data_IF_057039123140
#
_entry.id   IF_057039123140
#
_cell.length_a   1.000
_cell.length_b   1.000
_cell.length_c   1.000
_cell.angle_alpha   90.00
_cell.angle_beta   90.00
_cell.angle_gamma   90.00
#
_symmetry.space_group_name_H-M   'P 1'
#
loop_
_entity.id
_entity.type
_entity.pdbx_description
1 polymer ?
#
# COMPACT_ATOMS: atom_id res chain seq x y z
N UNK A 1 -12.63 -28.69 52.99
CA UNK A 1 -13.20 -27.88 52.17
C UNK A 1 -12.19 -26.87 52.22
N UNK A 2 -12.53 -25.99 53.11
CA UNK A 2 -11.82 -24.12 53.09
C UNK A 2 -10.29 -24.28 52.22
N UNK A 3 -9.86 -25.49 53.15
CA UNK A 3 -8.35 -25.67 52.18
C UNK A 3 -8.11 -25.83 51.08
N UNK A 4 -9.06 -26.66 50.16
CA UNK A 4 -8.52 -27.22 48.87
C UNK A 4 -9.39 -25.90 48.23
N UNK A 5 -10.77 -25.25 48.39
CA UNK A 5 -11.36 -24.34 47.93
C UNK A 5 -9.96 -23.02 47.43
N UNK A 6 -9.11 -22.80 48.84
CA UNK A 6 -8.34 -21.61 48.52
C UNK A 6 -7.16 -21.91 47.56
N UNK A 7 -6.48 -23.33 47.73
CA UNK A 7 -6.16 -24.23 46.94
C UNK A 7 -6.20 -23.82 45.30
N UNK A 8 -7.47 -24.05 45.19
CA UNK A 8 -7.96 -24.20 43.37
C UNK A 8 -7.88 -22.50 43.15
N UNK A 9 -8.73 -21.40 44.11
CA UNK A 9 -8.56 -20.13 43.76
C UNK A 9 -6.73 -19.90 43.55
N UNK A 10 -6.36 -20.13 43.97
CA UNK A 10 -4.55 -19.91 43.90
C UNK A 10 -4.24 -20.09 42.64
N UNK A 11 -4.37 -21.32 42.46
CA UNK A 11 -4.50 -21.96 40.65
C UNK A 11 -5.07 -21.18 39.73
N UNK A 12 -6.27 -20.53 39.94
CA UNK A 12 -6.95 -19.81 38.73
C UNK A 12 -6.23 -18.48 38.77
N UNK A 13 -5.86 -17.89 40.03
CA UNK A 13 -4.81 -16.76 40.37
C UNK A 13 -3.43 -17.05 39.47
N UNK A 14 -2.85 -18.30 39.58
CA UNK A 14 -1.73 -18.30 38.85
C UNK A 14 -1.65 -18.66 37.13
N UNK A 15 -3.39 -18.34 36.72
CA UNK A 15 -3.16 -18.99 35.06
C UNK A 15 -4.12 -20.78 34.85
N UNK A 16 -3.86 -21.30 36.02
CA UNK A 16 -3.69 -22.76 36.03
C UNK A 16 -4.80 -22.95 35.93
N UNK A 17 -5.85 -23.14 35.19
CA UNK A 17 -7.21 -23.37 35.39
C UNK A 17 -7.40 -24.85 34.78
N UNK A 18 -6.28 -26.44 35.15
CA UNK A 18 -6.66 -27.33 34.88
C UNK A 18 -7.49 -28.28 35.75
N UNK A 19 -7.16 -27.47 37.00
CA UNK A 19 -8.04 -28.65 38.10
C UNK A 19 -9.68 -28.45 38.25
N UNK A 20 -10.37 -28.96 38.65
CA UNK A 20 -11.86 -28.62 39.50
C UNK A 20 -11.81 -28.99 40.51
N UNK A 21 -13.03 -28.27 41.60
CA UNK A 21 -13.12 -28.58 42.80
C UNK A 21 -14.35 -29.52 43.15
N UNK A 22 -13.99 -30.35 44.04
CA UNK A 22 -14.64 -31.68 43.94
C UNK A 22 -16.57 -31.82 44.23
N UNK A 23 -17.11 -31.73 43.67
CA UNK A 23 -18.60 -32.01 44.40
C UNK A 23 -18.99 -32.31 45.72
N UNK A 24 -19.23 -30.85 46.16
CA UNK A 24 -19.89 -30.44 47.83
C UNK A 24 -21.30 -30.73 47.91
N UNK A 25 -21.90 -31.91 48.63
CA UNK A 25 -22.97 -32.00 49.02
C UNK A 25 -23.38 -30.83 49.62
N UNK A 26 -24.49 -30.53 49.85
CA UNK A 26 -26.07 -29.50 49.97
C UNK A 26 -25.46 -28.44 50.24
N UNK A 27 -25.56 -27.18 51.22
CA UNK A 27 -25.42 -25.99 50.89
C UNK A 27 -24.27 -25.65 50.78
N UNK A 28 -23.16 -26.48 50.55
CA UNK A 28 -21.75 -26.13 50.40
C UNK A 28 -21.61 -26.59 48.84
N UNK A 29 -22.41 -26.72 47.73
CA UNK A 29 -22.61 -27.19 46.69
C UNK A 29 -22.49 -25.51 45.90
N UNK A 30 -22.99 -24.46 46.73
CA UNK A 30 -22.49 -23.25 46.18
C UNK A 30 -21.28 -22.76 46.17
N UNK A 31 -20.20 -23.39 46.84
CA UNK A 31 -18.79 -23.62 46.75
C UNK A 31 -18.28 -23.75 45.55
N UNK A 32 -18.87 -25.01 45.11
CA UNK A 32 -18.04 -25.54 44.30
C UNK A 32 -18.61 -25.12 42.39
N UNK A 33 -19.92 -24.75 42.57
CA UNK A 33 -20.79 -24.09 41.35
C UNK A 33 -19.97 -22.63 41.11
N UNK A 34 -20.18 -21.69 41.98
CA UNK A 34 -18.99 -20.49 42.22
C UNK A 34 -17.55 -20.43 41.45
N UNK A 35 -17.06 -21.63 42.04
CA UNK A 35 -15.77 -21.97 41.61
C UNK A 35 -15.52 -22.36 39.82
N UNK A 36 -16.49 -23.33 39.50
CA UNK A 36 -16.49 -23.63 38.02
C UNK A 36 -17.02 -22.38 37.09
N UNK A 37 -18.14 -21.68 37.80
CA UNK A 37 -18.72 -20.40 36.89
C UNK A 37 -17.07 -19.35 37.22
N UNK A 38 -16.42 -19.32 37.87
CA UNK A 38 -15.60 -18.57 37.59
C UNK A 38 -14.26 -19.20 36.85
N UNK A 39 -14.20 -20.42 36.44
CA UNK A 39 -12.95 -21.34 35.97
C UNK A 39 -13.71 -20.91 34.21
N UNK A 40 -15.14 -21.56 34.19
CA UNK A 40 -15.36 -21.52 32.93
C UNK A 40 -15.65 -19.81 32.21
N UNK A 41 -15.89 -18.90 33.11
CA UNK A 41 -15.52 -17.43 32.86
C UNK A 41 -13.66 -17.07 31.98
N UNK A 42 -13.15 -17.91 33.10
CA UNK A 42 -11.83 -17.12 32.62
C UNK A 42 -11.51 -17.99 31.59
N UNK A 43 -11.73 -19.51 31.83
CA UNK A 43 -11.42 -20.23 30.28
C UNK A 43 -11.93 -19.78 28.97
N UNK A 44 -13.06 -18.95 29.08
CA UNK A 44 -13.45 -18.53 27.84
C UNK A 44 -12.86 -17.04 27.41
N UNK A 45 -12.65 -16.22 28.00
CA UNK A 45 -12.32 -15.24 28.27
C UNK A 45 -10.79 -15.27 27.30
N UNK A 46 -9.82 -16.24 28.23
CA UNK A 46 -8.24 -16.63 27.71
C UNK A 46 -8.52 -17.04 25.96
N UNK A 47 -9.74 -18.28 25.90
CA UNK A 47 -9.68 -18.38 24.50
C UNK A 47 -9.97 -17.84 23.69
N UNK A 48 -10.86 -16.85 24.03
CA UNK A 48 -11.18 -15.56 22.78
C UNK A 48 -10.17 -14.80 22.61
N UNK A 49 -9.30 -13.91 23.76
CA UNK A 49 -7.74 -13.50 23.75
C UNK A 49 -7.38 -14.05 23.12
N UNK A 50 -7.01 -15.56 23.21
CA UNK A 50 -5.96 -16.67 22.44
C UNK A 50 -6.21 -16.54 20.73
N UNK A 51 -7.87 -16.75 20.49
CA UNK A 51 -8.22 -16.56 19.17
C UNK A 51 -8.55 -15.35 18.19
N UNK A 52 -8.59 -14.15 19.02
CA UNK A 52 -8.00 -12.93 18.38
C UNK A 52 -6.62 -12.77 18.21
N UNK A 53 -5.72 -12.95 18.93
CA UNK A 53 -4.29 -12.99 19.19
C UNK A 53 -3.50 -14.00 18.15
N UNK A 54 -3.99 -15.16 17.56
CA UNK A 54 -4.21 -15.57 16.61
C UNK A 54 -4.37 -14.87 14.84
N UNK A 55 -5.54 -14.68 15.32
CA UNK A 55 -6.08 -14.13 13.93
C UNK A 55 -5.12 -12.66 13.54
N UNK A 56 -5.02 -11.88 14.29
CA UNK A 56 -4.15 -11.04 14.56
C UNK A 56 -2.54 -11.09 13.57
N UNK A 57 -1.95 -11.88 14.10
CA UNK A 57 -0.80 -13.10 14.33
C UNK A 57 -0.78 -13.31 13.07
N UNK A 58 -2.01 -13.98 12.44
CA UNK A 58 -1.62 -14.64 10.52
C UNK A 58 -2.10 -13.16 9.69
N UNK A 59 -2.02 -12.03 10.24
CA UNK A 59 -3.05 -10.64 9.85
C UNK A 59 -4.35 -11.13 9.44
N UNK A 60 -5.02 -11.74 10.00
CA UNK A 60 -6.86 -11.33 9.55
C UNK A 60 -7.22 -10.59 10.97
N UNK A 61 -7.19 -9.18 10.64
CA UNK A 61 -7.89 -7.88 11.52
C UNK A 61 -9.02 -8.18 11.26
N UNK A 62 -9.73 -8.38 10.49
CA UNK A 62 -11.20 -8.84 10.43
C UNK A 62 -12.35 -9.25 11.63
N UNK A 63 -11.18 -10.34 12.17
CA UNK A 63 -12.16 -10.79 13.55
C UNK A 63 -12.75 -10.23 14.53
N UNK A 64 -13.79 -10.36 15.58
CA UNK A 64 -14.41 -9.78 16.55
C UNK A 64 -14.52 -10.64 17.76
N UNK A 65 -14.25 -10.68 18.87
CA UNK A 65 -14.80 -10.93 19.85
C UNK A 65 -16.14 -10.65 20.26
N UNK A 66 -17.18 -11.98 20.66
CA UNK A 66 -18.32 -11.08 21.28
C UNK A 66 -18.68 -10.86 22.61
N UNK A 67 -18.34 -9.23 23.01
CA UNK A 67 -18.94 -8.34 24.15
C UNK A 67 -20.11 -8.71 25.05
N UNK A 68 -21.25 -9.66 24.36
CA UNK A 68 -22.00 -9.60 25.07
C UNK A 68 -22.12 -10.77 25.71
N UNK A 69 -21.08 -11.62 25.41
CA UNK A 69 -20.99 -13.12 26.17
C UNK A 69 -20.28 -12.89 27.74
N UNK A 70 -19.96 -11.29 27.90
CA UNK A 70 -18.77 -11.01 28.92
C UNK A 70 -19.11 -9.77 29.40
N UNK A 71 -19.21 -9.41 31.13
CA UNK A 71 -19.86 -8.19 31.43
C UNK A 71 -18.60 -7.68 32.88
N UNK A 72 -18.98 -6.28 32.52
CA UNK A 72 -17.80 -5.54 33.31
C UNK A 72 -16.78 -5.68 32.53
N UNK A 73 -15.28 -5.69 33.31
CA UNK A 73 -13.93 -5.35 33.33
C UNK A 73 -13.73 -6.64 31.93
N UNK A 74 -14.31 -7.67 31.42
CA UNK A 74 -14.13 -8.98 30.89
C UNK A 74 -15.12 -8.26 29.91
N UNK A 75 -16.03 -7.45 29.78
CA UNK A 75 -16.45 -7.04 28.60
C UNK A 75 -15.71 -5.36 27.92
N UNK A 76 -15.12 -4.72 28.78
CA UNK A 76 -14.11 -4.01 28.11
C UNK A 76 -13.14 -4.29 27.85
N UNK A 77 -12.34 -5.45 28.14
CA UNK A 77 -11.38 -5.92 27.68
C UNK A 77 -11.25 -6.76 26.25
N UNK A 78 -12.31 -7.23 25.47
CA UNK A 78 -13.06 -7.29 25.07
C UNK A 78 -13.23 -6.03 23.56
N UNK A 79 -13.83 -5.83 24.21
CA UNK A 79 -13.82 -4.37 23.46
C UNK A 79 -13.32 -3.42 23.39
N UNK A 80 -11.88 -3.78 23.79
CA UNK A 80 -10.90 -3.02 23.73
C UNK A 80 -9.36 -3.87 22.37
N UNK A 81 -10.16 -5.16 22.54
CA UNK A 81 -9.70 -6.17 21.37
C UNK A 81 -10.07 -5.87 19.74
N UNK A 82 -11.30 -5.22 20.32
CA UNK A 82 -12.56 -5.60 18.95
C UNK A 82 -12.14 -4.17 18.42
N UNK A 83 -11.55 -3.35 19.64
CA UNK A 83 -11.18 -1.60 18.65
C UNK A 83 -9.78 -1.74 18.02
N UNK A 84 -9.00 -2.30 18.46
CA UNK A 84 -7.53 -2.73 18.19
C UNK A 84 -7.90 -3.20 16.78
N UNK A 85 -8.75 -4.30 16.82
CA UNK A 85 -8.34 -5.14 15.16
C UNK A 85 -9.50 -4.29 14.32
N UNK A 86 -10.48 -3.45 14.92
CA UNK A 86 -10.91 -2.72 13.80
C UNK A 86 -10.17 -1.41 12.83
N UNK A 87 -9.45 -0.88 14.51
CA UNK A 87 -8.58 0.05 13.68
C UNK A 87 -7.19 -0.03 12.90
N UNK A 88 -6.96 -1.28 13.32
CA UNK A 88 -6.10 -1.92 12.04
C UNK A 88 -5.98 -2.25 11.16
N UNK A 89 -7.57 -3.19 10.72
CA UNK A 89 -7.91 -3.85 9.67
C UNK A 89 -8.37 -2.07 8.62
N UNK A 90 -8.81 -1.46 8.90
CA UNK A 90 -9.19 -0.03 8.26
C UNK A 90 -7.71 0.66 8.39
N UNK A 91 -7.06 0.26 9.18
CA UNK A 91 -5.42 1.33 8.25
C UNK A 91 -4.75 0.84 7.78
N UNK A 92 -5.01 -0.59 7.68
CA UNK A 92 -4.46 -1.72 6.59
C UNK A 92 -5.39 -1.48 5.29
N UNK A 93 -6.30 -1.53 5.44
CA UNK A 93 -7.15 -1.40 4.14
C UNK A 93 -6.88 0.28 3.38
N UNK A 94 -6.88 1.00 3.90
CA UNK A 94 -6.26 2.83 3.19
C UNK A 94 -5.14 2.25 2.72
N UNK A 95 -4.33 1.93 3.11
CA UNK A 95 -2.72 1.70 2.71
C UNK A 95 -2.83 0.40 1.42
N UNK A 96 -3.88 -0.13 1.42
CA UNK A 96 -4.41 -0.83 0.40
C UNK A 96 -5.08 -0.64 -0.55
N UNK A 97 -5.75 0.17 -0.41
CA UNK A 97 -6.53 1.46 -1.56
C UNK A 97 -5.03 1.74 -2.16
N UNK A 98 -4.68 2.77 -1.65
CA UNK A 98 -3.25 3.72 -1.84
C UNK A 98 -2.70 2.67 -3.23
N UNK A 99 -2.06 1.87 -2.55
CA UNK A 99 -1.29 0.67 -3.60
C UNK A 99 -2.15 0.41 -4.97
N UNK A 100 -3.48 0.11 -4.88
CA UNK A 100 -4.31 -0.81 -6.01
C UNK A 100 -4.40 0.65 -6.47
N UNK A 101 -4.55 2.02 -6.08
CA UNK A 101 -4.61 3.25 -6.91
C UNK A 101 -3.32 3.41 -7.96
N UNK A 102 -2.56 3.65 -6.72
CA UNK A 102 -1.07 3.73 -7.50
C UNK A 102 -0.93 2.65 -8.80
N UNK A 103 -1.15 1.47 -8.16
CA UNK A 103 -1.00 0.52 -9.56
C UNK A 103 -1.72 0.55 -10.78
N UNK A 104 -2.77 1.22 -10.71
CA UNK A 104 -3.58 1.53 -12.06
C UNK A 104 -3.46 2.76 -12.74
N UNK A 105 -2.41 3.51 -11.93
CA UNK A 105 -1.45 5.34 -12.73
C UNK A 105 -2.48 5.47 -11.95
N UNK A 106 -3.31 5.93 -10.87
CA UNK A 106 -4.08 6.87 -10.07
C UNK A 106 -3.03 7.71 -9.47
N UNK A 107 -2.74 8.60 -9.67
CA UNK A 107 -1.34 9.33 -8.72
C UNK A 107 -2.08 10.65 -8.27
N UNK A 108 -3.68 10.88 -8.09
CA UNK A 108 -4.32 11.46 -7.60
C UNK A 108 -4.86 11.13 -6.31
N UNK A 109 -4.69 9.79 -5.91
CA UNK A 109 -5.34 9.09 -4.37
C UNK A 109 -4.43 10.03 -3.51
N UNK A 110 -4.73 10.12 -2.22
CA UNK A 110 -4.02 10.36 -1.06
C UNK A 110 -4.75 9.79 0.05
N UNK A 111 -4.22 8.91 0.94
CA UNK A 111 -4.65 8.44 2.57
C UNK A 111 -4.96 9.59 3.21
N UNK A 112 -6.45 10.03 3.67
CA UNK A 112 -6.75 10.97 4.08
C UNK A 112 -7.63 10.46 5.58
N UNK A 113 -7.20 10.44 6.66
CA UNK A 113 -8.37 11.03 7.87
C UNK A 113 -7.16 10.80 9.15
N UNK A 114 -7.70 10.56 10.23
CA UNK A 114 -6.80 10.66 11.29
C UNK A 114 -5.96 9.78 11.83
N UNK A 115 -4.58 9.20 11.17
CA UNK A 115 -4.18 8.77 11.80
C UNK A 115 -3.23 8.92 12.69
N UNK A 116 -2.69 7.86 13.81
CA UNK A 116 -2.03 8.27 14.92
C UNK A 116 -0.47 6.90 14.71
N UNK A 117 0.35 7.70 15.77
CA UNK A 117 1.61 6.80 15.62
C UNK A 117 1.94 6.03 14.66
N UNK A 118 2.27 5.27 14.07
CA UNK A 118 2.83 4.39 13.12
C UNK A 118 2.35 4.87 11.71
N UNK A 119 0.77 4.41 11.78
CA UNK A 119 -0.24 4.87 10.84
C UNK A 119 -0.02 6.06 10.41
N UNK A 120 0.38 6.96 10.98
CA UNK A 120 0.46 8.61 11.10
C UNK A 120 1.24 8.78 10.01
N UNK A 121 2.98 7.71 10.14
CA UNK A 121 3.87 7.97 9.62
C UNK A 121 3.39 7.31 8.02
N UNK A 122 2.91 6.28 8.32
CA UNK A 122 2.78 5.17 6.69
C UNK A 122 2.18 6.31 5.95
N UNK A 123 1.15 6.93 6.57
CA UNK A 123 0.17 7.88 5.78
C UNK A 123 1.08 8.80 4.72
N UNK A 124 2.14 9.51 5.91
CA UNK A 124 2.85 10.74 5.07
C UNK A 124 3.77 10.06 4.43
N UNK A 125 4.44 9.26 4.83
CA UNK A 125 5.44 8.91 3.46
C UNK A 125 4.92 7.87 2.85
N UNK A 126 3.50 7.35 2.55
CA UNK A 126 2.81 7.03 1.14
C UNK A 126 2.39 8.60 0.29
N UNK A 127 1.92 9.07 1.14
CA UNK A 127 1.55 10.58 0.23
C UNK A 127 2.99 11.26 -0.55
N UNK A 128 3.91 11.26 0.60
CA UNK A 128 4.66 11.91 -0.03
C UNK A 128 5.46 10.88 -1.64
N UNK A 129 5.53 9.65 -1.38
CA UNK A 129 6.05 8.68 -2.49
C UNK A 129 4.81 8.83 -3.76
N UNK A 130 3.46 9.20 -3.23
CA UNK A 130 2.77 9.54 -4.77
C UNK A 130 3.12 11.10 -5.30
N UNK A 131 3.24 11.39 -3.97
CA UNK A 131 3.62 13.39 -5.01
C UNK A 131 4.95 13.71 -5.27
N UNK A 132 6.13 12.53 -5.30
CA UNK A 132 6.97 12.21 -6.25
C UNK A 132 6.84 11.37 -7.32
N UNK A 133 6.36 10.66 -7.44
CA UNK A 133 6.19 9.87 -8.63
C UNK A 133 5.12 10.81 -9.79
N UNK A 134 4.45 11.82 -8.55
CA UNK A 134 3.43 12.54 -9.73
C UNK A 134 4.26 13.89 -10.35
N UNK A 135 5.56 13.70 -10.02
CA UNK A 135 6.86 15.00 -10.19
C UNK A 135 7.31 14.48 -11.39
N UNK A 136 8.24 12.94 -11.27
CA UNK A 136 8.61 12.55 -12.62
C UNK A 136 7.91 12.02 -13.28
N UNK A 137 6.79 11.60 -12.91
CA UNK A 137 5.93 11.46 -14.64
C UNK A 137 5.85 12.84 -15.07
N UNK A 138 5.55 13.93 -14.75
CA UNK A 138 5.00 15.40 -15.34
C UNK A 138 6.47 15.84 -15.78
N UNK A 139 7.67 15.30 -15.23
CA UNK A 139 9.05 15.57 -15.46
C UNK A 139 9.29 14.94 -17.43
N UNK A 140 8.34 13.69 -16.88
CA UNK A 140 8.88 12.78 -18.47
C UNK A 140 7.95 13.08 -19.32
N UNK A 141 6.70 13.77 -19.23
CA UNK A 141 5.65 14.79 -20.14
C UNK A 141 6.38 15.82 -20.86
N UNK A 142 6.98 16.41 -20.19
CA UNK A 142 7.81 17.40 -20.38
C UNK A 142 8.64 17.63 -21.16
N UNK A 143 9.58 16.46 -20.69
CA UNK A 143 10.87 16.07 -21.78
C UNK A 143 10.62 15.57 -22.94
N UNK A 144 9.18 14.49 -23.07
CA UNK A 144 9.09 13.62 -24.06
C UNK A 144 7.98 15.14 -25.11
N UNK A 145 7.38 15.93 -24.66
CA UNK A 145 6.92 17.26 -25.43
C UNK A 145 8.16 18.13 -25.77
N UNK A 146 9.55 18.15 -25.17
CA UNK A 146 10.56 18.77 -26.02
C UNK A 146 11.32 17.84 -26.88
N UNK A 147 11.33 16.66 -26.99
CA UNK A 147 11.76 15.94 -27.95
C UNK A 147 10.99 15.84 -29.04
N UNK A 148 9.78 15.73 -29.13
CA UNK A 148 9.00 15.68 -29.90
C UNK A 148 8.73 17.17 -30.81
N UNK A 149 9.07 18.14 -30.02
CA UNK A 149 9.13 19.75 -31.01
C UNK A 149 10.27 19.32 -31.43
N UNK A 150 11.78 19.00 -30.76
CA UNK A 150 13.17 18.93 -31.51
C UNK A 150 12.85 17.87 -33.16
N UNK A 151 12.35 16.83 -32.81
CA UNK A 151 12.27 16.08 -34.01
C UNK A 151 11.68 16.66 -35.11
N UNK A 152 10.35 17.51 -34.58
CA UNK A 152 9.45 18.10 -35.87
C UNK A 152 10.27 19.53 -36.30
N UNK A 153 11.17 20.45 -35.56
CA UNK A 153 12.20 20.87 -36.11
C UNK A 153 13.48 20.28 -36.83
N UNK A 154 13.79 19.06 -36.83
CA UNK A 154 14.62 18.28 -37.96
C UNK A 154 14.09 17.79 -38.61
N UNK A 155 12.82 17.44 -38.24
CA UNK A 155 12.08 16.94 -40.08
C UNK A 155 11.96 17.99 -41.01
N UNK A 156 11.83 19.17 -40.65
CA UNK A 156 11.33 20.43 -41.35
C UNK A 156 12.77 20.88 -41.74
N UNK A 157 13.60 21.10 -40.91
CA UNK A 157 15.63 21.09 -41.31
C UNK A 157 16.10 20.39 -43.04
N UNK A 158 15.57 18.87 -42.57
CA UNK A 158 15.99 18.10 -43.54
C UNK A 158 15.12 18.32 -44.86
N UNK A 159 13.78 18.78 -44.73
CA UNK A 159 13.03 18.68 -46.40
C UNK A 159 13.58 19.94 -46.40
N UNK A 160 14.36 21.27 -45.74
CA UNK A 160 14.85 22.51 -46.33
C UNK A 160 16.14 21.94 -47.01
N UNK A 161 16.94 21.02 -46.40
CA UNK A 161 17.86 21.04 -46.71
C UNK A 161 17.87 20.08 -48.02
N UNK A 162 17.11 19.04 -48.14
CA UNK A 162 16.90 18.20 -49.34
C UNK A 162 16.17 19.00 -50.78
N UNK A 163 15.46 19.89 -50.47
CA UNK A 163 15.48 21.55 -51.36
C UNK A 163 16.37 22.08 -51.80
N UNK A 164 17.35 21.89 -50.81
CA UNK A 164 18.44 23.25 -51.42
C UNK A 164 19.39 22.22 -51.89
N UNK A 165 19.36 21.08 -51.85
CA UNK A 165 20.61 19.91 -52.36
C UNK A 165 19.73 20.01 -54.06
N UNK A 166 18.95 19.71 -54.16
CA UNK A 166 18.15 19.32 -55.05
C UNK A 166 18.44 20.40 -56.19
N UNK A 167 18.49 21.68 -55.51
CA UNK A 167 18.74 23.27 -56.46
C UNK A 167 19.80 23.91 -57.28
N UNK A 168 20.29 22.57 -55.81
CA UNK A 168 22.30 22.97 -55.92
C UNK A 168 22.27 22.02 -56.90
N UNK A 169 22.10 20.90 -57.22
CA UNK A 169 22.05 19.98 -58.24
C UNK A 169 22.17 20.29 -59.16
N UNK A 170 20.63 20.84 -59.42
CA UNK A 170 20.29 21.55 -60.60
C UNK A 170 20.76 22.85 -61.05
N UNK A 171 21.71 23.69 -60.18
CA UNK A 171 23.09 24.65 -60.24
C UNK A 171 24.28 24.40 -61.10
N UNK A 172 24.79 22.86 -60.40
CA UNK A 172 25.84 22.57 -60.91
C UNK A 172 25.61 21.85 -62.40
N UNK A 173 24.29 21.24 -62.72
CA UNK A 173 23.99 20.81 -64.28
C UNK A 173 24.50 22.05 -64.96
N UNK A 174 23.81 23.12 -64.88
CA UNK A 174 24.01 24.18 -65.56
C UNK A 174 24.98 24.20 -65.55
N UNK A 175 25.90 24.44 -64.86
CA UNK A 175 27.38 25.05 -64.85
C UNK A 175 28.51 23.93 -65.72
N UNK A 176 28.31 22.42 -65.35
CA UNK A 176 28.44 21.74 -66.32
C UNK A 176 28.31 22.11 -67.84
N UNK A 177 26.85 22.42 -68.09
CA UNK A 177 27.01 22.79 -69.48
C UNK A 177 26.84 23.81 -70.40
N UNK A 178 27.48 24.62 -69.22
CA UNK A 178 27.95 26.19 -69.45
C UNK A 178 29.69 26.13 -69.76
N UNK A 179 30.36 24.89 -69.19
CA UNK A 179 31.89 25.08 -68.95
C UNK A 179 32.06 23.90 -70.25
N UNK A 180 31.01 23.18 -70.99
CA UNK A 180 31.03 22.65 -72.17
C UNK A 180 30.87 23.13 -73.25
N UNK A 181 30.00 24.29 -73.41
CA UNK A 181 29.79 25.31 -74.15
C UNK A 181 31.15 26.00 -74.48
N UNK A 182 31.80 26.49 -72.93
CA UNK A 182 33.08 27.13 -73.41
C UNK A 182 34.00 25.95 -74.14
N UNK A 183 34.14 25.17 -73.38
CA UNK A 183 35.20 24.30 -73.98
C UNK A 183 34.83 23.85 -75.48
N UNK A 184 33.90 24.23 -75.79
CA UNK A 184 33.82 24.04 -77.46
C UNK A 184 33.86 25.08 -78.10
N UNK A 185 33.27 26.57 -77.55
CA UNK A 185 34.03 27.64 -77.92
C UNK A 185 35.37 28.27 -78.00
N UNK A 186 36.03 27.80 -77.09
CA UNK A 186 37.78 28.08 -76.80
C UNK A 186 38.29 26.89 -77.91
N UNK A 187 37.89 25.50 -78.24
CA UNK A 187 38.81 24.88 -79.23
C UNK A 187 38.23 25.45 -80.73
N UNK A 188 37.00 26.01 -80.90
CA UNK A 188 36.60 26.53 -81.74
C UNK A 188 37.39 27.52 -82.58
N UNK A 189 37.81 28.77 -81.14
CA UNK A 189 38.82 29.89 -81.81
C UNK A 189 40.69 29.32 -81.81
N UNK A 190 40.68 27.93 -81.28
CA UNK A 190 41.90 27.60 -81.34
C UNK A 190 42.36 26.94 -82.57
N UNK A 191 41.31 26.99 -84.29
CA UNK A 191 41.36 26.42 -84.73
C UNK A 191 41.92 27.65 -86.34
#
# INVERSE_FOLDING_TARGET
VKMRAVGIMRRYADGDLSEDMDRLPGEKAFITETLDACKATLSAINGEIKRLAMAASAGDFSQRGDVDKYRHDFRDMVGGLNHLMETTDGNLAEVSELLKAIARGDLTARMEGDFHGVFARMRDDANATVAQLTDIVGRIQDASTSINTAAGEIASGNSDLSRRTEQQAANLEETAASMEELTSTVRQNAE
#
